data_IF_837123433763
#
_entry.id   IF_837123433763
#
_cell.length_a   1.000
_cell.length_b   1.000
_cell.length_c   1.000
_cell.angle_alpha   90.00
_cell.angle_beta   90.00
_cell.angle_gamma   90.00
#
_symmetry.space_group_name_H-M   'P 1'
#
loop_
_entity.id
_entity.type
_entity.pdbx_description
1 polymer ?
#
# COMPACT_ATOMS: atom_id res chain seq x y z
N UNK A 1 -62.24 -19.86 3.62
CA UNK A 1 -61.44 -19.71 2.90
C UNK A 1 -60.35 -18.84 3.71
N UNK A 2 -59.21 -19.43 4.12
CA UNK A 2 -57.74 -18.49 4.45
C UNK A 2 -57.08 -18.55 3.49
N UNK A 3 -56.27 -16.92 3.17
CA UNK A 3 -55.60 -16.65 2.15
C UNK A 3 -54.49 -16.17 2.75
N UNK A 4 -53.34 -17.54 2.85
CA UNK A 4 -52.09 -16.94 3.05
C UNK A 4 -51.48 -16.11 2.95
N UNK A 5 -50.91 -15.10 2.51
CA UNK A 5 -49.85 -13.45 2.12
C UNK A 5 -48.63 -14.68 2.27
N UNK A 6 -47.78 -14.85 1.79
CA UNK A 6 -46.33 -14.94 1.74
C UNK A 6 -46.00 -13.88 0.85
N UNK A 7 -45.18 -13.23 1.94
CA UNK A 7 -44.23 -11.91 1.82
C UNK A 7 -42.75 -12.48 1.80
N UNK A 8 -42.40 -11.96 0.15
CA UNK A 8 -40.61 -12.53 -0.34
C UNK A 8 -40.17 -11.31 0.73
N UNK A 9 -39.16 -11.19 1.08
CA UNK A 9 -38.16 -10.17 0.83
C UNK A 9 -37.27 -10.21 0.46
N UNK A 10 -37.01 -9.22 -0.77
CA UNK A 10 -35.96 -9.15 -2.03
C UNK A 10 -34.82 -8.42 -0.93
N UNK A 11 -33.38 -8.63 -0.80
CA UNK A 11 -32.67 -8.61 -0.09
C UNK A 11 -31.60 -7.88 -1.57
N UNK A 12 -31.68 -6.74 -1.50
CA UNK A 12 -30.70 -5.61 -2.54
C UNK A 12 -29.90 -5.75 -2.04
N UNK A 13 -28.46 -6.01 -2.84
CA UNK A 13 -26.83 -5.91 -2.70
C UNK A 13 -26.80 -4.69 -3.42
N UNK A 14 -26.64 -3.53 -3.05
CA UNK A 14 -26.07 -2.66 -3.39
C UNK A 14 -24.43 -2.68 -3.83
N UNK A 15 -24.00 -3.16 -4.79
CA UNK A 15 -22.83 -2.76 -5.36
C UNK A 15 -22.51 -1.19 -5.56
N UNK A 16 -21.64 -0.53 -4.44
CA UNK A 16 -20.87 0.72 -4.56
C UNK A 16 -20.14 0.69 -5.85
N UNK A 17 -19.96 1.57 -6.82
CA UNK A 17 -18.77 1.54 -7.62
C UNK A 17 -17.71 2.38 -6.67
N UNK A 18 -16.47 1.57 -6.23
CA UNK A 18 -15.50 2.52 -5.66
C UNK A 18 -14.65 3.33 -6.51
N UNK A 19 -14.74 4.13 -6.56
CA UNK A 19 -13.76 5.61 -6.84
C UNK A 19 -12.58 5.39 -6.21
N UNK A 20 -11.42 5.25 -7.06
CA UNK A 20 -10.14 5.04 -6.87
C UNK A 20 -10.60 6.43 -5.75
N UNK A 21 -9.01 6.44 -4.75
CA UNK A 21 -9.03 7.09 -3.78
C UNK A 21 -7.40 8.04 -3.64
N UNK A 22 -7.72 9.68 -3.19
CA UNK A 22 -6.30 9.89 -2.62
C UNK A 22 -6.65 9.63 -1.01
N UNK A 23 -5.47 9.12 -0.59
CA UNK A 23 -5.02 9.92 1.16
C UNK A 23 -4.72 11.25 0.88
N UNK A 24 -4.30 11.90 1.65
CA UNK A 24 -3.63 13.47 2.20
C UNK A 24 -2.96 13.28 3.25
N UNK A 25 -1.58 13.14 3.11
CA UNK A 25 -1.36 13.70 4.66
C UNK A 25 -1.33 14.48 5.44
N UNK A 26 -1.54 14.50 6.85
CA UNK A 26 -1.96 14.74 7.92
C UNK A 26 -1.66 14.36 9.21
N UNK A 27 -0.64 15.20 10.23
CA UNK A 27 -0.03 16.41 9.84
C UNK A 27 1.42 16.15 8.93
N UNK A 28 1.73 14.90 9.29
CA UNK A 28 3.26 14.47 8.81
C UNK A 28 3.09 12.65 9.04
N UNK A 29 3.69 12.49 8.23
CA UNK A 29 3.35 10.57 8.27
C UNK A 29 4.51 9.90 9.38
N UNK A 30 5.26 10.82 9.60
CA UNK A 30 6.36 10.56 10.21
C UNK A 30 7.25 9.24 9.69
N UNK A 31 8.52 9.22 10.21
CA UNK A 31 9.82 8.53 9.83
C UNK A 31 10.01 7.21 10.08
N UNK A 32 9.21 6.83 10.69
CA UNK A 32 9.61 5.19 11.12
C UNK A 32 8.41 4.24 11.29
N UNK A 33 9.02 3.06 11.52
CA UNK A 33 8.20 1.98 11.69
C UNK A 33 6.89 2.29 12.97
N UNK A 34 7.02 2.98 13.60
CA UNK A 34 6.61 3.01 15.06
C UNK A 34 5.30 4.33 14.82
N UNK A 35 5.67 5.59 13.88
CA UNK A 35 5.55 6.66 13.92
C UNK A 35 4.80 6.90 12.60
N UNK A 36 4.77 6.00 11.50
CA UNK A 36 3.86 6.08 10.50
C UNK A 36 2.40 6.39 10.37
N UNK A 37 1.83 6.95 9.37
CA UNK A 37 0.43 7.29 9.03
C UNK A 37 -0.38 6.37 8.20
N UNK A 38 -1.14 5.72 9.01
CA UNK A 38 -2.00 4.89 7.91
C UNK A 38 -2.34 5.32 7.47
N UNK A 39 -2.62 4.41 5.81
CA UNK A 39 -3.21 5.56 4.95
C UNK A 39 -4.76 5.08 5.34
N UNK A 40 -5.85 6.09 4.57
CA UNK A 40 -7.49 6.02 4.58
C UNK A 40 -8.65 6.20 3.93
N UNK A 41 -9.42 5.42 4.10
CA UNK A 41 -10.80 6.19 2.63
C UNK A 41 -11.20 4.83 1.63
N UNK A 42 -11.43 4.78 0.48
CA UNK A 42 -12.20 3.70 -0.26
C UNK A 42 -10.84 2.81 -0.89
N UNK A 43 -11.34 1.64 -1.61
CA UNK A 43 -10.11 0.77 -1.89
C UNK A 43 -11.10 0.93 -3.44
N UNK A 44 -10.09 1.10 -4.83
CA UNK A 44 -8.20 1.11 -4.55
C UNK A 44 -8.02 2.57 -4.19
N UNK A 45 -6.67 2.06 -3.42
CA UNK A 45 -5.81 3.81 -3.17
C UNK A 45 -4.93 4.47 -4.22
N UNK A 46 -5.40 5.30 -5.07
CA UNK A 46 -4.82 5.52 -6.12
C UNK A 46 -3.26 6.48 -6.02
N UNK A 47 -3.62 7.04 -5.38
CA UNK A 47 -2.26 7.79 -4.71
C UNK A 47 -2.33 8.31 -3.42
N UNK A 48 -1.05 8.52 -2.81
CA UNK A 48 -0.83 9.70 -1.59
C UNK A 48 -0.44 11.14 -1.99
N UNK A 49 -0.40 12.12 -1.39
CA UNK A 49 -0.48 13.37 -1.14
C UNK A 49 0.20 14.09 0.04
N UNK A 50 1.75 14.13 0.06
CA UNK A 50 2.24 14.95 1.37
C UNK A 50 3.37 16.23 1.15
N UNK A 51 4.32 16.25 2.33
CA UNK A 51 4.61 17.20 1.65
C UNK A 51 6.22 16.77 2.45
N UNK A 52 7.60 16.92 1.30
CA UNK A 52 8.87 17.00 2.46
C UNK A 52 9.50 18.65 2.94
N UNK A 53 9.43 18.46 4.18
CA UNK A 53 10.07 19.81 4.81
C UNK A 53 9.72 20.07 6.11
N UNK A 54 8.61 19.18 7.21
CA UNK A 54 8.63 18.96 8.00
C UNK A 54 9.26 17.52 9.36
N UNK A 55 9.27 17.76 10.62
CA UNK A 55 9.43 19.27 11.20
C UNK A 55 11.16 19.75 10.90
N UNK A 56 11.91 19.12 10.03
CA UNK A 56 13.11 19.98 9.79
C UNK A 56 13.29 20.02 8.53
N UNK A 57 13.42 20.89 7.69
CA UNK A 57 13.07 21.46 6.52
C UNK A 57 14.20 20.59 5.52
N UNK A 58 13.84 19.95 4.52
CA UNK A 58 15.19 19.13 4.00
C UNK A 58 15.13 17.80 4.69
N UNK A 59 15.09 17.53 5.83
CA UNK A 59 15.49 16.53 6.19
C UNK A 59 14.32 16.01 7.01
N UNK A 60 13.38 15.08 5.96
CA UNK A 60 11.83 14.99 6.83
C UNK A 60 11.88 13.51 5.45
N UNK A 61 11.23 12.48 6.05
CA UNK A 61 10.85 11.06 5.03
C UNK A 61 9.28 10.74 6.12
N UNK A 62 8.92 10.47 4.89
CA UNK A 62 6.97 10.48 5.40
C UNK A 62 7.30 8.97 4.95
N UNK A 63 6.72 7.97 5.78
CA UNK A 63 6.60 6.30 6.17
C UNK A 63 5.00 6.59 6.14
N UNK A 64 4.49 5.45 5.28
CA UNK A 64 2.75 5.50 5.52
C UNK A 64 3.00 3.66 5.24
N UNK A 65 1.15 3.72 5.99
CA UNK A 65 1.10 1.96 5.89
C UNK A 65 -0.04 2.06 4.68
N UNK A 66 0.75 1.21 4.04
CA UNK A 66 -0.27 0.75 2.29
C UNK A 66 -0.61 -0.72 3.07
N UNK A 67 -1.91 -1.34 2.56
CA UNK A 67 -2.24 -2.55 2.05
C UNK A 67 -2.05 -2.78 0.70
N UNK A 68 -1.18 -3.70 0.09
CA UNK A 68 -1.19 -4.06 -0.64
C UNK A 68 -1.45 -5.47 -1.39
N UNK A 69 -2.49 -5.12 -2.47
CA UNK A 69 -3.85 -6.58 -2.76
C UNK A 69 -3.27 -7.45 -3.48
N UNK A 70 -2.23 -7.10 -4.34
CA UNK A 70 -1.47 -8.32 -4.88
C UNK A 70 0.15 -7.68 -5.34
N UNK A 71 0.69 -8.28 -5.46
CA UNK A 71 1.96 -7.43 -5.42
C UNK A 71 2.26 -7.94 -7.30
N UNK A 72 1.82 -8.85 -7.88
CA UNK A 72 1.73 -8.51 -9.51
C UNK A 72 1.15 -7.12 -10.11
N UNK A 73 -0.04 -6.70 -8.63
CA UNK A 73 -0.43 -5.52 -9.61
C UNK A 73 -0.12 -4.23 -8.94
N UNK A 74 0.77 -4.42 -7.96
CA UNK A 74 1.76 -3.12 -6.96
C UNK A 74 2.56 -2.59 -8.25
N UNK A 75 2.64 -1.33 -8.13
CA UNK A 75 3.41 -0.28 -8.42
C UNK A 75 3.36 0.69 -7.84
N UNK A 76 4.24 1.78 -7.48
CA UNK A 76 4.40 2.95 -7.00
C UNK A 76 5.56 4.44 -7.50
N UNK A 77 4.86 4.99 -7.85
CA UNK A 77 5.92 6.29 -8.47
C UNK A 77 5.54 7.88 -7.56
N UNK A 78 6.40 7.91 -7.30
CA UNK A 78 6.81 9.59 -7.14
C UNK A 78 6.38 10.71 -7.55
N UNK A 79 5.79 11.64 -7.97
CA UNK A 79 5.97 12.70 -8.65
C UNK A 79 6.46 14.14 -7.92
N UNK A 80 7.11 14.87 -7.82
CA UNK A 80 8.09 15.72 -7.47
C UNK A 80 8.73 16.60 -7.82
N UNK A 81 8.94 18.12 -7.39
CA UNK A 81 9.56 18.60 -8.05
C UNK A 81 10.80 18.71 -7.30
N UNK A 82 11.59 17.60 -6.47
CA UNK A 82 12.42 17.42 -5.69
C UNK A 82 12.76 16.55 -6.33
N UNK A 83 14.76 15.93 -6.18
CA UNK A 83 14.78 14.72 -6.54
C UNK A 83 14.53 13.70 -5.36
N UNK A 84 13.50 12.48 -5.83
CA UNK A 84 12.89 11.64 -4.11
C UNK A 84 12.87 9.99 -4.71
N UNK A 85 13.42 9.73 -3.20
CA UNK A 85 13.91 8.36 -3.68
C UNK A 85 12.20 7.81 -2.71
N UNK A 86 11.74 6.15 -2.67
CA UNK A 86 10.95 5.61 -2.67
C UNK A 86 11.50 4.24 -1.86
N UNK A 87 11.08 3.68 -0.52
CA UNK A 87 11.29 2.63 -0.03
C UNK A 87 9.68 1.75 0.46
N UNK A 88 10.72 0.36 0.13
CA UNK A 88 9.19 -0.41 0.91
C UNK A 88 10.06 -1.22 1.71
N UNK A 89 9.04 -1.63 2.58
CA UNK A 89 9.08 -2.21 3.72
C UNK A 89 8.42 -3.15 4.48
N UNK A 90 8.68 -4.27 4.87
CA UNK A 90 7.40 -4.88 6.05
C UNK A 90 6.77 -4.21 6.62
N UNK A 91 5.75 -5.01 7.88
CA UNK A 91 5.19 -4.14 8.66
C UNK A 91 6.45 -4.13 10.28
N UNK A 92 7.44 -4.88 10.03
CA UNK A 92 8.38 -4.97 11.36
C UNK A 92 8.76 -3.64 11.06
N UNK A 93 9.18 -3.05 9.47
CA UNK A 93 10.45 -2.15 8.96
C UNK A 93 11.70 -2.88 8.68
N UNK A 94 11.60 -4.38 8.27
CA UNK A 94 12.29 -5.05 7.16
C UNK A 94 12.32 -4.38 6.13
N UNK A 95 13.56 -4.07 5.25
CA UNK A 95 14.14 -3.66 4.09
C UNK A 95 13.20 -4.84 2.96
N UNK A 96 12.81 -4.19 2.06
CA UNK A 96 12.26 -5.01 0.83
C UNK A 96 12.84 -4.34 -0.33
N UNK A 97 12.81 -3.14 -0.70
CA UNK A 97 12.88 -2.50 -2.34
C UNK A 97 13.48 -1.16 -1.84
N UNK A 98 13.89 -0.34 -2.73
CA UNK A 98 14.35 0.96 -2.72
C UNK A 98 14.29 1.26 -4.11
N UNK A 99 14.36 2.57 -4.61
CA UNK A 99 14.50 3.17 -5.80
C UNK A 99 14.94 4.81 -5.67
N UNK A 100 16.12 5.55 -6.56
CA UNK A 100 16.46 6.52 -6.45
C UNK A 100 15.93 7.16 -7.51
N UNK A 101 16.39 6.78 -8.58
CA UNK A 101 15.78 6.95 -9.60
C UNK A 101 15.44 6.29 -10.49
N UNK A 102 14.61 5.81 -11.20
CA UNK A 102 13.50 5.03 -12.50
C UNK A 102 14.25 4.63 -13.62
N UNK A 103 14.95 5.89 -14.46
CA UNK A 103 15.10 5.19 -15.90
C UNK A 103 16.72 6.58 -16.11
N UNK A 104 16.84 7.66 -14.94
CA UNK A 104 17.80 8.50 -15.48
C UNK A 104 18.22 9.76 -14.35
N UNK A 105 19.37 10.35 -14.26
CA UNK A 105 19.34 10.86 -12.96
C UNK A 105 18.21 12.04 -12.59
N UNK A 106 18.03 11.84 -11.73
CA UNK A 106 16.84 12.89 -11.21
C UNK A 106 15.70 12.52 -11.53
N UNK A 107 15.21 11.19 -12.00
CA UNK A 107 13.88 11.04 -12.47
C UNK A 107 13.37 10.83 -11.43
N UNK A 108 11.80 10.68 -11.57
CA UNK A 108 11.08 10.04 -10.17
C UNK A 108 11.59 8.73 -9.53
N UNK A 109 11.71 8.25 -8.54
CA UNK A 109 11.66 6.77 -7.56
C UNK A 109 10.42 6.14 -7.88
N UNK A 110 10.89 5.17 -8.36
CA UNK A 110 9.47 3.99 -9.00
C UNK A 110 10.28 2.83 -8.47
N UNK A 111 8.84 2.04 -7.83
CA UNK A 111 8.84 0.68 -7.43
C UNK A 111 8.18 0.34 -8.78
N UNK A 112 8.43 -0.07 -9.98
CA UNK A 112 7.78 -1.04 -10.95
C UNK A 112 6.80 -2.43 -10.94
N UNK A 113 6.02 -2.37 -12.11
CA UNK A 113 5.06 -3.90 -11.87
C UNK A 113 6.02 -4.87 -12.40
N UNK A 114 5.40 -5.69 -11.36
CA UNK A 114 6.53 -6.89 -11.32
C UNK A 114 7.65 -7.31 -10.98
N UNK A 115 8.41 -6.30 -10.24
CA UNK A 115 9.33 -6.64 -9.90
C UNK A 115 9.99 -7.89 -9.45
N UNK A 116 10.99 -8.47 -9.59
CA UNK A 116 11.59 -9.98 -8.42
C UNK A 116 11.79 -9.51 -6.88
N UNK A 117 11.49 -8.34 -6.64
CA UNK A 117 12.04 -8.18 -5.16
C UNK A 117 10.99 -8.69 -4.31
N UNK A 118 9.64 -8.46 -4.41
CA UNK A 118 8.28 -8.39 -4.01
C UNK A 118 7.29 -8.85 -5.03
N UNK A 119 7.28 -8.84 -6.01
CA UNK A 119 6.25 -9.69 -6.90
C UNK A 119 5.67 -11.16 -6.63
N UNK A 120 6.64 -12.10 -5.44
CA UNK A 120 5.62 -13.14 -5.01
C UNK A 120 5.34 -13.05 -3.33
N UNK A 121 5.78 -11.96 -3.06
CA UNK A 121 5.71 -11.55 -1.23
C UNK A 121 3.70 -11.78 -1.15
N UNK A 122 3.07 -11.97 -0.23
CA UNK A 122 1.85 -12.12 0.21
C UNK A 122 0.95 -10.58 0.45
N UNK A 123 -0.17 -10.75 -0.06
CA UNK A 123 -0.74 -9.87 0.11
C UNK A 123 -1.02 -9.44 1.47
N UNK A 124 -1.07 -7.61 1.99
CA UNK A 124 -1.30 -7.57 3.51
C UNK A 124 -0.89 -5.73 3.62
N UNK A 125 -0.47 -5.84 4.86
CA UNK A 125 0.16 -4.40 4.97
C UNK A 125 1.49 -4.11 5.14
N UNK A 126 1.96 -3.19 4.68
CA UNK A 126 3.30 -2.88 4.22
C UNK A 126 3.74 -0.97 4.44
N UNK A 127 4.56 -1.19 4.73
CA UNK A 127 5.25 0.64 4.60
C UNK A 127 6.02 1.16 3.44
N UNK A 128 5.48 2.11 3.37
CA UNK A 128 5.92 2.84 2.08
C UNK A 128 6.31 4.38 2.85
N UNK A 129 7.90 4.29 2.36
CA UNK A 129 8.90 5.38 2.62
C UNK A 129 9.24 6.72 1.52
N UNK A 130 9.18 7.99 1.45
CA UNK A 130 9.41 8.54 1.07
C UNK A 130 9.96 9.56 1.60
N UNK A 131 11.27 10.30 0.94
CA UNK A 131 12.18 11.24 1.32
C UNK A 131 12.75 11.79 -0.17
N UNK A 132 13.47 12.97 0.05
CA UNK A 132 14.45 13.29 -0.94
C UNK A 132 15.78 12.75 -0.62
N UNK A 133 16.54 12.79 -2.69
CA UNK A 133 17.50 12.46 -2.60
C UNK A 133 18.70 12.26 -1.05
N UNK A 134 19.25 11.17 -1.36
CA UNK A 134 20.39 10.97 0.29
C UNK A 134 19.85 11.33 1.95
N UNK A 135 18.51 11.12 1.88
CA UNK A 135 18.12 11.26 3.41
C UNK A 135 17.63 9.45 3.10
N UNK A 136 18.43 8.54 3.80
CA UNK A 136 17.95 7.02 3.81
C UNK A 136 17.53 6.59 5.19
N UNK A 137 16.40 5.13 5.11
CA UNK A 137 16.46 4.75 5.96
C UNK A 137 17.68 3.51 6.21
N UNK A 138 17.99 4.10 8.11
CA UNK A 138 18.66 3.14 8.55
C UNK A 138 19.05 2.94 9.84
N UNK A 139 19.01 1.61 10.43
CA UNK A 139 19.36 0.78 11.19
C UNK A 139 19.47 1.27 12.55
N UNK A 140 19.48 0.56 13.49
CA UNK A 140 20.04 0.76 15.14
C UNK A 140 21.58 1.17 15.25
N UNK A 141 22.25 1.13 14.13
CA UNK A 141 23.42 1.18 14.43
C UNK A 141 24.19 2.52 13.39
N UNK A 142 22.82 3.25 12.21
CA UNK A 142 23.00 4.08 11.64
C UNK A 142 23.70 3.82 9.93
N UNK A 143 23.72 2.69 9.66
CA UNK A 143 23.98 2.02 8.41
C UNK A 143 22.50 1.60 7.64
N UNK A 144 22.77 2.11 6.28
CA UNK A 144 21.82 2.39 5.67
C UNK A 144 20.84 0.70 5.42
N UNK A 145 19.88 0.56 5.33
CA UNK A 145 19.28 -1.14 5.44
C UNK A 145 18.98 -1.12 3.80
N UNK A 146 19.03 -0.04 2.98
CA UNK A 146 18.63 -0.35 1.45
C UNK A 146 19.64 0.07 0.95
N UNK A 147 19.88 -0.52 -0.65
CA UNK A 147 21.24 0.06 -1.31
C UNK A 147 21.18 1.68 -1.85
N UNK A 148 21.87 2.01 -2.51
CA UNK A 148 22.08 3.41 -2.61
C UNK A 148 22.45 3.68 -4.05
N UNK A 149 21.97 2.69 -5.02
CA UNK A 149 22.41 3.19 -6.25
C UNK A 149 21.16 3.95 -7.12
N UNK A 150 22.16 4.84 -8.17
CA UNK A 150 21.58 6.00 -8.57
C UNK A 150 20.56 5.58 -9.58
N UNK A 151 20.57 4.14 -9.91
CA UNK A 151 19.29 4.20 -10.81
C UNK A 151 19.07 2.08 -10.74
N UNK A 152 17.79 1.80 -10.94
CA UNK A 152 17.18 0.38 -10.55
C UNK A 152 16.51 0.75 -9.23
N UNK A 153 15.62 -1.05 -9.02
CA UNK A 153 15.69 -1.20 -8.16
C UNK A 153 16.11 -2.20 -7.18
N UNK A 154 16.75 -1.43 -5.95
CA UNK A 154 17.69 -1.91 -4.99
C UNK A 154 16.94 -2.53 -3.99
N UNK A 155 18.11 -3.90 -3.63
CA UNK A 155 17.73 -4.77 -2.36
C UNK A 155 18.09 -4.50 -0.97
N UNK A 156 17.79 -4.72 -0.03
CA UNK A 156 18.53 -4.37 0.65
C UNK A 156 19.90 -4.87 1.40
N UNK A 157 20.32 -3.80 2.06
CA UNK A 157 21.75 -4.33 2.73
C UNK A 157 21.73 -5.30 3.61
N UNK A 158 23.73 -5.51 4.37
CA UNK A 158 23.06 -6.55 5.02
C UNK A 158 22.93 -6.43 6.05
N UNK A 159 22.97 -4.94 6.59
CA UNK A 159 22.56 -3.88 7.99
C UNK A 159 20.58 -4.71 7.41
N UNK A 160 19.72 -3.96 6.41
CA UNK A 160 18.75 -4.26 6.28
C UNK A 160 17.69 -5.98 6.04
N UNK A 161 18.89 -6.78 6.42
CA UNK A 161 18.58 -7.76 6.59
C UNK A 161 18.69 -8.60 8.42
N UNK A 162 19.57 -7.59 8.47
CA UNK A 162 20.14 -8.19 10.10
C UNK A 162 18.63 -7.54 11.06
N UNK A 163 18.15 -6.18 10.33
CA UNK A 163 17.41 -5.58 11.35
C UNK A 163 16.40 -4.79 10.67
N UNK A 164 15.30 -4.16 11.74
CA UNK A 164 14.45 -3.06 10.48
C UNK A 164 15.44 -2.08 10.56
N UNK A 165 15.06 -0.77 9.85
CA UNK A 165 15.01 0.81 9.82
C UNK A 165 14.55 0.79 11.38
N UNK A 166 14.97 2.07 11.77
CA UNK A 166 14.81 3.01 13.11
C UNK A 166 14.38 4.81 12.81
N UNK A 167 14.47 4.81 11.61
CA UNK A 167 14.80 6.18 11.26
C UNK A 167 15.32 6.55 10.21
N UNK A 168 16.16 7.64 9.21
CA UNK A 168 16.17 8.17 8.58
C UNK A 168 17.58 9.03 8.60
N UNK A 169 18.25 9.08 7.85
CA UNK A 169 19.48 9.79 7.86
C UNK A 169 20.34 10.06 6.54
N UNK A 170 20.89 11.42 6.10
CA UNK A 170 21.99 11.35 5.31
C UNK A 170 21.76 13.04 5.20
N UNK A 171 22.35 13.41 3.95
CA UNK A 171 22.13 14.79 3.41
C UNK A 171 20.52 15.45 3.14
N UNK A 172 19.75 14.92 2.24
CA UNK A 172 18.68 15.56 2.07
C UNK A 172 18.59 16.87 1.20
N UNK A 173 17.58 17.32 1.59
CA UNK A 173 17.75 18.79 0.72
C UNK A 173 16.64 19.26 -0.57
N UNK A 174 16.28 18.09 -0.79
CA UNK A 174 14.73 18.53 -1.83
C UNK A 174 13.84 18.56 -0.52
N UNK A 175 12.45 19.55 -1.27
CA UNK A 175 11.26 20.28 -0.23
C UNK A 175 10.44 20.56 -1.23
N UNK A 176 9.03 20.41 -0.48
CA UNK A 176 8.22 20.70 -1.42
C UNK A 176 7.18 19.44 -1.06
N UNK A 177 5.48 20.08 -2.00
CA UNK A 177 4.94 18.50 -2.37
C UNK A 177 5.39 17.45 -3.52
N UNK A 178 4.57 16.35 -2.61
CA UNK A 178 4.94 15.06 -4.06
C UNK A 178 3.33 14.45 -3.85
N UNK A 179 3.43 13.60 -4.78
CA UNK A 179 2.26 12.69 -4.90
C UNK A 179 2.83 11.01 -5.51
N UNK A 180 2.49 10.39 -4.60
CA UNK A 180 2.78 8.79 -5.22
C UNK A 180 1.40 8.51 -5.80
N UNK A 181 2.07 8.01 -6.81
CA UNK A 181 0.92 6.92 -7.81
C UNK A 181 0.83 5.84 -7.57
N UNK A 182 -0.24 5.23 -7.03
CA UNK A 182 -0.19 3.69 -6.80
C UNK A 182 -1.42 3.05 -7.76
N UNK A 183 -0.41 1.60 -8.02
CA UNK A 183 -1.63 0.45 -8.23
C UNK A 183 -1.41 -0.86 -7.80
N UNK A 184 -2.71 -1.89 -7.28
CA UNK A 184 -2.52 -2.78 -6.87
C UNK A 184 -2.58 -2.35 -5.07
N UNK A 185 -3.10 -1.42 -4.60
CA UNK A 185 -2.75 -1.38 -3.23
C UNK A 185 -4.44 -0.82 -2.56
N UNK A 186 -4.89 -1.02 -1.36
CA UNK A 186 -6.15 -0.44 -0.70
C UNK A 186 -5.48 0.55 0.37
N UNK A 187 -6.33 1.14 1.34
CA UNK A 187 -5.83 1.68 2.27
C UNK A 187 -5.37 0.99 3.52
N UNK A 188 -4.93 1.06 4.24
CA UNK A 188 -3.41 0.71 5.71
C UNK A 188 -5.56 -0.33 6.17
N UNK A 189 -4.94 -2.07 6.23
CA UNK A 189 -6.08 -2.83 6.96
C UNK A 189 -6.85 -3.55 6.32
N UNK A 190 -7.39 -2.58 5.08
CA UNK A 190 -8.22 -2.90 3.89
C UNK A 190 -8.52 -4.62 4.47
N UNK A 191 -9.31 -5.14 4.39
CA UNK A 191 -10.24 -6.30 4.85
C UNK A 191 -10.78 -6.62 2.90
N UNK A 192 -9.83 -6.88 2.28
CA UNK A 192 -10.12 -7.99 0.90
C UNK A 192 -10.59 -8.92 1.16
N UNK A 193 -12.09 -8.98 0.65
CA UNK A 193 -12.71 -10.15 0.62
C UNK A 193 -12.53 -11.00 -0.50
N UNK A 194 -11.50 -12.60 -0.40
CA UNK A 194 -11.83 -13.86 -0.99
C UNK A 194 -12.61 -13.63 -2.02
N UNK A 195 -12.52 -13.23 -3.17
CA UNK A 195 -13.55 -13.67 -4.52
C UNK A 195 -14.02 -14.85 -3.99
N UNK A 196 -15.44 -14.98 -3.18
CA UNK A 196 -15.81 -16.25 -2.60
C UNK A 196 -15.94 -17.01 -3.59
N UNK A 197 -14.93 -18.08 -3.33
CA UNK A 197 -15.30 -19.23 -4.29
C UNK A 197 -16.65 -19.50 -4.45
N UNK A 198 -17.56 -19.17 -5.09
CA UNK A 198 -18.90 -20.25 -5.46
C UNK A 198 -19.75 -20.81 -4.24
N UNK A 199 -20.56 -19.48 -3.63
CA UNK A 199 -22.05 -19.70 -3.12
C UNK A 199 -22.47 -20.52 -4.38
N UNK A 200 -22.21 -21.83 -4.80
CA UNK A 200 -23.40 -22.51 -5.34
C UNK A 200 -23.78 -23.15 -4.77
N UNK A 201 -24.83 -22.16 -3.86
CA UNK A 201 -26.23 -23.42 -2.90
C UNK A 201 -27.14 -23.51 -3.55
N UNK A 202 -27.28 -23.56 -5.07
CA UNK A 202 -28.19 -23.78 -5.92
C UNK A 202 -29.13 -25.68 -5.80
N UNK A 203 -30.25 -25.25 -5.03
CA UNK A 203 -31.00 -25.99 -5.07
C UNK A 203 -31.23 -27.21 -4.60
N UNK A 204 -32.39 -26.84 -3.57
CA UNK A 204 -33.49 -28.14 -2.91
C UNK A 204 -34.57 -27.85 -3.37
N UNK A 205 -35.03 -27.51 -4.38
CA UNK A 205 -36.79 -27.89 -4.54
C UNK A 205 -37.47 -29.18 -3.88
N UNK A 206 -38.05 -28.76 -2.70
CA UNK A 206 -38.99 -29.77 -2.12
C UNK A 206 -40.85 -29.74 -2.34
N UNK A 207 -40.96 -29.85 -4.00
CA UNK A 207 -42.11 -29.77 -4.24
C UNK A 207 -42.48 -31.52 -4.03
N UNK A 208 -43.65 -31.69 -2.48
CA UNK A 208 -44.64 -33.01 -2.13
C UNK A 208 -45.50 -32.45 -2.75
N UNK A 209 -46.00 -33.06 -3.85
CA UNK A 209 -47.17 -33.55 -3.99
C UNK A 209 -48.30 -34.34 -3.74
N UNK A 210 -48.82 -34.49 -3.03
CA UNK A 210 -50.18 -35.26 -2.89
C UNK A 210 -50.34 -36.49 -3.07
N UNK A 211 -50.65 -37.17 -1.40
CA UNK A 211 -51.26 -38.82 -1.67
C UNK A 211 -52.62 -38.68 -0.69
N UNK A 212 -53.82 -38.07 -1.37
CA UNK A 212 -55.25 -38.80 -1.36
C UNK A 212 -55.19 -39.90 -0.63
N UNK A 213 -56.02 -39.70 0.44
CA UNK A 213 -56.95 -41.00 1.02
C UNK A 213 -57.98 -40.41 1.32
N UNK A 214 -59.15 -41.68 1.30
CA UNK A 214 -60.68 -40.89 1.41
C UNK A 214 -61.06 -40.98 2.54
#
# INVERSE_FOLDING_TARGET
MRVSKFAATTLLFAASAAFGQVHVEFPDAGESPATHQATTGGSPLLSIVGTIGAPVPGFDADVYCIHVDDFSLFSATTLAGFDSQIFLFDMAGMAIAANDDGTFLGSPGILPLGDPLYVGLPAGDYLLGISSFDYDPVDAGGFEVLGDAFFGVEPPTAAGLAGPFVGFAGFGGGLGAYEVRLTGVSPCGAVIPLPSAGLMGLVGMGLVTLRRRR
#
